data_IF_756561365577
#
_entry.id   IF_756561365577
#
_cell.length_a   1.000
_cell.length_b   1.000
_cell.length_c   1.000
_cell.angle_alpha   90.00
_cell.angle_beta   90.00
_cell.angle_gamma   90.00
#
_symmetry.space_group_name_H-M   'P 1'
#
loop_
_entity.id
_entity.type
_entity.pdbx_description
1 polymer ?
#
# COMPACT_ATOMS: atom_id res chain seq x y z
N UNK A 1 9.88 -17.74 -3.67
CA UNK A 1 8.91 -17.23 -4.90
C UNK A 1 10.46 -17.13 -6.15
N UNK A 2 9.67 -17.76 -7.40
CA UNK A 2 10.36 -18.25 -8.68
C UNK A 2 11.54 -16.87 -9.14
N UNK A 3 12.67 -17.62 -9.51
CA UNK A 3 13.61 -16.46 -10.06
C UNK A 3 13.20 -16.64 -11.54
N UNK A 4 14.46 -15.16 -12.12
CA UNK A 4 14.25 -14.79 -13.65
C UNK A 4 14.68 -16.31 -14.37
N UNK A 5 13.85 -16.97 -15.00
CA UNK A 5 12.84 -16.29 -16.18
C UNK A 5 11.79 -16.44 -15.26
N UNK A 6 10.96 -17.22 -14.49
CA UNK A 6 9.81 -17.57 -14.14
C UNK A 6 9.45 -16.65 -13.29
N UNK A 7 10.08 -16.20 -12.47
CA UNK A 7 9.65 -15.09 -11.34
C UNK A 7 10.46 -13.88 -11.93
N UNK A 8 10.20 -12.84 -11.53
CA UNK A 8 11.01 -11.13 -11.71
C UNK A 8 12.47 -11.07 -11.54
N UNK A 9 13.31 -10.41 -12.30
CA UNK A 9 14.65 -10.71 -11.94
C UNK A 9 14.83 -9.52 -10.90
N UNK A 10 15.72 -9.89 -9.93
CA UNK A 10 15.83 -9.34 -8.81
C UNK A 10 17.53 -9.32 -8.72
N UNK A 11 18.75 -8.37 -8.69
CA UNK A 11 19.92 -8.20 -8.20
C UNK A 11 20.44 -9.32 -7.00
N UNK A 12 21.22 -10.31 -6.84
CA UNK A 12 21.36 -11.28 -5.69
C UNK A 12 21.61 -10.23 -3.97
N UNK A 13 22.22 -9.37 -4.27
CA UNK A 13 22.37 -7.82 -2.72
C UNK A 13 21.36 -7.19 -2.85
N UNK A 14 19.94 -7.35 -3.36
CA UNK A 14 19.10 -6.53 -3.26
C UNK A 14 18.25 -7.21 -2.06
N UNK A 15 17.85 -6.01 -1.31
CA UNK A 15 17.62 -6.39 -0.10
C UNK A 15 15.86 -5.83 -0.33
N UNK A 16 14.77 -6.43 0.11
CA UNK A 16 13.23 -6.34 0.24
C UNK A 16 13.18 -5.34 1.69
N UNK A 17 12.71 -4.58 1.28
CA UNK A 17 12.29 -3.45 2.34
C UNK A 17 10.70 -3.68 3.19
N UNK A 18 10.46 -3.76 4.19
CA UNK A 18 9.31 -3.53 5.00
C UNK A 18 9.08 -3.47 6.29
N UNK A 19 8.05 -3.12 6.88
CA UNK A 19 7.87 -2.64 8.27
C UNK A 19 7.37 -4.63 8.67
N UNK A 20 8.15 -4.66 9.94
CA UNK A 20 7.75 -6.08 10.39
C UNK A 20 6.68 -5.35 11.83
N UNK A 21 5.37 -5.32 11.50
CA UNK A 21 4.54 -5.30 12.57
C UNK A 21 2.94 -6.11 12.03
N UNK A 22 2.07 -6.40 13.27
CA UNK A 22 1.02 -6.95 12.84
C UNK A 22 -0.33 -6.55 12.78
N UNK A 23 0.08 -5.59 11.58
CA UNK A 23 -1.12 -4.80 10.66
C UNK A 23 -2.49 -5.41 10.49
N UNK A 24 -2.58 -6.51 10.66
CA UNK A 24 -4.11 -7.25 10.53
C UNK A 24 -4.65 -7.06 11.89
N UNK A 25 -4.10 -6.78 13.06
CA UNK A 25 -4.77 -6.27 14.06
C UNK A 25 -5.46 -4.82 14.20
N UNK A 26 -4.13 -3.72 13.39
CA UNK A 26 -4.70 -2.60 13.75
C UNK A 26 -3.67 -1.59 12.84
N UNK A 27 -4.17 -1.25 11.97
CA UNK A 27 -2.88 -0.28 11.25
C UNK A 27 -2.34 1.49 12.02
N UNK A 28 -1.85 2.19 11.55
CA UNK A 28 -1.69 3.36 12.11
C UNK A 28 -0.34 3.09 12.93
N UNK A 29 -0.61 4.19 13.86
CA UNK A 29 0.62 4.77 15.46
C UNK A 29 0.61 3.45 16.45
N UNK A 30 1.24 2.43 16.61
CA UNK A 30 1.60 1.63 17.34
C UNK A 30 0.94 1.67 18.87
N UNK A 31 1.08 3.02 19.24
CA UNK A 31 0.92 3.66 20.70
C UNK A 31 -0.24 4.18 20.69
N UNK A 32 -1.25 4.46 19.72
CA UNK A 32 -2.46 4.95 19.21
C UNK A 32 -3.44 4.36 18.81
N UNK A 33 -3.97 3.22 19.25
CA UNK A 33 -4.93 2.03 18.12
C UNK A 33 -6.20 2.75 18.75
N UNK A 34 -6.62 3.36 17.61
CA UNK A 34 -8.21 3.42 17.52
C UNK A 34 -8.33 5.28 17.78
N UNK A 35 -7.15 5.68 17.86
CA UNK A 35 -7.42 7.12 18.24
C UNK A 35 -6.25 8.09 17.27
N UNK A 36 -6.62 9.09 16.66
CA UNK A 36 -5.59 9.90 15.97
C UNK A 36 -4.24 10.40 17.14
N UNK A 37 -3.38 10.03 15.75
CA UNK A 37 -1.78 10.34 16.80
C UNK A 37 -1.73 12.18 16.63
N UNK A 38 -2.57 12.75 17.51
CA UNK A 38 -2.10 13.91 17.26
C UNK A 38 -1.27 14.42 18.55
N UNK A 39 -0.99 15.87 18.20
CA UNK A 39 0.02 16.19 19.61
C UNK A 39 0.04 16.01 20.98
N UNK A 40 -1.61 15.86 20.95
CA UNK A 40 -2.00 16.27 22.43
C UNK A 40 -2.65 14.52 22.81
N UNK A 41 -2.48 13.56 21.94
CA UNK A 41 -2.98 11.89 22.02
C UNK A 41 -2.28 11.44 23.24
N UNK A 42 -2.90 10.37 24.15
CA UNK A 42 -2.63 9.66 25.29
C UNK A 42 -2.06 8.72 24.50
N UNK A 43 -0.29 8.67 24.33
CA UNK A 43 0.60 7.55 23.68
C UNK A 43 0.25 5.73 24.85
N UNK A 44 0.50 4.65 24.19
CA UNK A 44 0.76 3.74 25.13
C UNK A 44 2.12 3.52 25.47
N UNK A 45 3.11 2.65 26.54
CA UNK A 45 3.73 2.66 26.26
C UNK A 45 4.59 1.67 25.53
N UNK A 46 5.58 1.67 24.92
CA UNK A 46 6.11 0.88 23.91
C UNK A 46 5.79 -0.39 23.81
N UNK A 47 6.03 -0.80 25.49
CA UNK A 47 6.20 -2.42 25.92
C UNK A 47 4.60 -3.19 25.71
N UNK A 48 3.64 -1.92 25.25
CA UNK A 48 2.22 -2.29 25.43
C UNK A 48 1.57 -2.54 24.21
N UNK A 49 2.62 -1.76 23.20
CA UNK A 49 2.05 -2.02 21.36
C UNK A 49 2.27 -3.65 21.15
N UNK A 50 1.21 -3.61 20.81
CA UNK A 50 0.53 -5.17 20.56
C UNK A 50 1.12 -5.71 18.99
N UNK A 51 1.20 -4.67 18.31
CA UNK A 51 1.00 -4.68 16.51
C UNK A 51 2.99 -4.76 16.78
N UNK A 52 3.51 -4.70 17.98
CA UNK A 52 4.84 -4.16 17.21
C UNK A 52 5.90 -6.02 18.18
N UNK A 53 6.71 -6.46 16.96
CA UNK A 53 6.85 -7.66 17.15
C UNK A 53 7.99 -7.47 18.06
N UNK A 54 8.01 -9.23 18.88
CA UNK A 54 8.77 -8.85 20.26
C UNK A 54 10.03 -9.22 19.89
N UNK A 55 10.81 -10.11 18.59
CA UNK A 55 11.79 -10.45 18.01
C UNK A 55 12.87 -9.23 17.59
N UNK A 56 14.06 -9.66 17.03
CA UNK A 56 14.78 -8.63 16.34
C UNK A 56 14.60 -9.29 15.26
N UNK A 57 14.35 -8.25 13.91
CA UNK A 57 14.05 -8.70 12.52
C UNK A 57 15.03 -7.64 11.75
N UNK A 58 15.58 -8.69 10.26
CA UNK A 58 16.53 -7.54 9.89
C UNK A 58 16.46 -8.37 8.26
N UNK A 59 15.74 -7.57 7.63
CA UNK A 59 15.46 -8.50 5.93
C UNK A 59 16.95 -7.94 5.63
N UNK A 60 17.47 -9.41 4.83
CA UNK A 60 18.91 -9.57 4.22
C UNK A 60 18.54 -10.18 2.63
N UNK A 61 19.12 -9.78 2.01
CA UNK A 61 19.59 -10.33 0.76
C UNK A 61 20.03 -11.71 0.59
N UNK A 62 19.42 -12.25 -0.71
CA UNK A 62 19.63 -13.45 -1.28
C UNK A 62 21.13 -13.89 -1.33
N UNK A 63 22.16 -12.93 -1.54
CA UNK A 63 23.16 -13.25 -1.18
C UNK A 63 23.97 -13.45 0.11
N UNK A 64 23.16 -12.80 1.01
CA UNK A 64 23.67 -12.80 2.14
C UNK A 64 23.05 -14.06 2.91
N UNK A 65 21.55 -14.46 2.79
CA UNK A 65 21.10 -15.30 3.45
C UNK A 65 21.48 -16.55 2.53
N UNK A 66 22.37 -16.87 1.42
CA UNK A 66 23.11 -18.41 0.71
C UNK A 66 23.83 -18.99 1.21
N UNK A 67 24.74 -17.73 2.25
CA UNK A 67 25.93 -18.79 2.79
C UNK A 67 25.08 -19.74 4.47
N UNK A 68 24.15 -19.29 5.08
CA UNK A 68 23.34 -18.95 6.13
C UNK A 68 22.51 -20.57 5.96
N UNK A 69 21.88 -20.59 4.49
CA UNK A 69 21.48 -21.51 4.10
C UNK A 69 21.63 -23.13 3.97
N UNK A 70 22.98 -22.38 2.94
CA UNK A 70 23.94 -23.56 2.83
C UNK A 70 24.48 -24.31 4.19
N UNK A 71 24.24 -23.68 5.13
CA UNK A 71 24.84 -23.91 6.51
C UNK A 71 24.02 -24.65 7.28
N UNK A 72 22.75 -24.93 7.28
CA UNK A 72 21.94 -25.89 7.12
C UNK A 72 21.69 -27.02 7.26
N UNK A 73 21.85 -28.43 8.19
CA UNK A 73 22.16 -29.27 8.35
C UNK A 73 20.24 -30.29 8.36
N UNK A 74 20.42 -31.45 8.79
CA UNK A 74 19.05 -32.32 8.84
C UNK A 74 18.80 -32.23 7.41
N UNK A 75 17.66 -33.27 7.68
CA UNK A 75 16.98 -33.74 6.08
C UNK A 75 16.80 -32.54 5.10
N UNK A 76 16.75 -33.09 3.73
CA UNK A 76 16.18 -32.28 3.34
C UNK A 76 14.72 -31.78 3.16
N UNK A 77 14.05 -30.24 2.96
CA UNK A 77 12.96 -29.60 2.67
C UNK A 77 12.06 -30.29 2.05
N UNK A 78 10.58 -30.33 2.36
CA UNK A 78 9.84 -30.59 1.46
C UNK A 78 9.88 -29.68 0.12
N UNK A 79 9.85 -29.98 -1.17
CA UNK A 79 10.09 -29.79 -2.87
C UNK A 79 9.28 -28.18 -2.61
N UNK A 80 7.78 -28.36 -1.97
CA UNK A 80 7.01 -27.24 -2.08
C UNK A 80 7.71 -25.67 -1.02
N UNK A 81 8.62 -26.37 -0.15
CA UNK A 81 9.59 -25.13 0.61
C UNK A 81 10.66 -24.59 0.09
N UNK A 82 11.49 -24.84 -1.13
CA UNK A 82 12.62 -24.67 -1.55
C UNK A 82 12.15 -23.31 -2.57
N UNK A 83 13.22 -22.54 -2.12
CA UNK A 83 13.37 -21.14 -3.04
C UNK A 83 13.91 -21.76 -4.14
N UNK A 84 14.78 -20.28 -4.85
CA UNK A 84 15.09 -20.85 -6.15
C UNK A 84 17.27 -20.86 -5.97
N UNK A 85 17.64 -20.78 -4.93
CA UNK A 85 19.27 -20.58 -4.90
C UNK A 85 19.21 -22.00 -5.16
N UNK A 86 20.61 -22.00 -5.90
CA UNK A 86 21.54 -23.29 -6.19
C UNK A 86 21.82 -23.82 -4.76
N UNK A 87 21.64 -24.56 -4.06
CA UNK A 87 21.93 -24.62 -2.51
C UNK A 87 20.41 -25.88 -2.38
N UNK A 88 21.26 -26.60 -1.31
CA UNK A 88 20.50 -28.13 -0.97
C UNK A 88 19.48 -27.22 0.69
N UNK A 89 18.61 -27.01 0.15
CA UNK A 89 17.27 -26.37 1.31
C UNK A 89 17.21 -27.65 2.27
N UNK A 90 17.92 -27.90 3.41
CA UNK A 90 17.61 -28.54 4.50
C UNK A 90 16.81 -27.48 6.07
N UNK A 91 16.32 -28.99 6.57
CA UNK A 91 15.65 -28.59 7.91
C UNK A 91 16.59 -28.57 8.97
N UNK A 92 16.50 -27.90 10.00
CA UNK A 92 17.08 -27.90 11.27
C UNK A 92 18.53 -27.03 11.52
N UNK A 93 18.61 -27.26 12.61
CA UNK A 93 20.36 -26.18 12.98
C UNK A 93 21.25 -26.86 11.94
N UNK A 94 22.13 -26.01 12.17
CA UNK A 94 23.58 -26.04 11.16
C UNK A 94 24.68 -25.57 12.62
N UNK A 95 25.80 -25.73 11.91
CA UNK A 95 26.86 -25.28 12.83
C UNK A 95 27.67 -23.87 13.05
N UNK A 96 26.48 -22.97 11.76
CA UNK A 96 26.51 -21.84 11.42
C UNK A 96 26.05 -21.06 12.89
N UNK A 97 26.84 -19.94 12.88
CA UNK A 97 26.16 -18.75 14.06
C UNK A 97 26.21 -17.55 13.79
N UNK A 98 25.10 -16.90 14.04
CA UNK A 98 24.92 -15.41 13.57
C UNK A 98 24.93 -14.69 14.71
N UNK A 99 25.04 -13.67 14.77
CA UNK A 99 25.30 -12.53 15.72
C UNK A 99 24.51 -11.18 14.92
N UNK A 100 23.35 -10.95 15.29
CA UNK A 100 22.79 -9.97 15.14
C UNK A 100 22.67 -8.72 15.97
N UNK A 101 22.61 -7.36 15.14
CA UNK A 101 23.06 -6.44 16.16
C UNK A 101 22.24 -5.40 15.54
N UNK A 102 21.47 -4.62 16.36
CA UNK A 102 20.14 -3.55 15.51
C UNK A 102 20.31 -2.39 16.54
N UNK A 103 20.06 -1.40 16.08
CA UNK A 103 19.85 -0.26 16.55
C UNK A 103 18.43 0.49 16.29
N UNK A 104 17.61 0.51 17.09
CA UNK A 104 16.76 1.45 16.68
C UNK A 104 16.02 2.99 17.00
N UNK A 105 15.84 4.22 16.40
CA UNK A 105 15.45 5.21 16.99
C UNK A 105 13.87 4.92 17.28
N UNK A 106 13.84 5.10 18.57
CA UNK A 106 12.15 5.14 19.01
C UNK A 106 11.70 6.50 19.31
N UNK A 107 12.29 7.38 18.64
CA UNK A 107 11.60 9.17 18.66
C UNK A 107 10.64 9.08 18.05
N UNK A 108 9.74 9.80 18.48
CA UNK A 108 8.56 10.39 17.39
C UNK A 108 8.75 11.35 16.66
N UNK A 109 8.44 11.49 15.18
CA UNK A 109 8.65 11.57 14.10
C UNK A 109 7.33 12.34 13.51
N UNK A 110 7.52 13.59 13.01
CA UNK A 110 5.98 14.09 12.38
C UNK A 110 6.01 13.26 11.44
N UNK A 111 4.47 12.77 10.56
CA UNK A 111 4.19 12.55 9.45
C UNK A 111 3.16 13.57 9.09
N UNK A 112 3.09 14.13 7.63
CA UNK A 112 2.69 15.36 6.92
C UNK A 112 1.39 14.97 6.11
N UNK A 113 0.42 15.02 6.46
CA UNK A 113 -0.61 14.43 5.22
C UNK A 113 -1.22 15.87 4.63
N UNK A 114 -1.17 16.09 2.80
CA UNK A 114 -2.10 16.99 2.49
C UNK A 114 -3.37 17.21 2.01
N UNK A 115 -4.03 17.68 3.04
CA UNK A 115 -5.65 17.59 2.14
C UNK A 115 -6.27 18.68 1.63
N UNK A 116 -6.77 18.71 0.60
CA UNK A 116 -7.23 19.68 -0.48
C UNK A 116 -8.74 19.10 -0.43
N UNK A 117 -9.64 20.18 -0.24
CA UNK A 117 -11.27 19.91 -0.20
C UNK A 117 -11.46 21.02 -1.72
N UNK A 118 -12.55 20.42 -2.34
CA UNK A 118 -13.47 21.18 -3.51
C UNK A 118 -14.92 20.87 -3.39
N UNK A 119 -15.81 21.67 -2.28
CA UNK A 119 -17.00 21.96 -1.68
C UNK A 119 -17.46 21.58 -3.38
N UNK A 120 -18.85 20.46 -3.05
CA UNK A 120 -19.90 20.59 -3.43
C UNK A 120 -21.01 21.10 -3.67
N UNK A 121 -22.00 20.96 -5.12
CA UNK A 121 -22.70 22.19 -5.36
C UNK A 121 -23.86 21.93 -4.92
N UNK A 122 -24.29 20.34 -5.16
CA UNK A 122 -25.59 20.01 -4.82
C UNK A 122 -26.00 19.51 -3.10
N UNK A 123 -24.52 18.68 -2.84
CA UNK A 123 -24.42 17.69 -1.76
C UNK A 123 -22.99 17.55 -1.34
N UNK A 124 -23.03 18.78 -0.57
CA UNK A 124 -21.63 19.38 0.23
C UNK A 124 -21.45 18.42 1.14
N UNK A 125 -22.51 17.59 1.57
CA UNK A 125 -21.75 16.91 3.11
C UNK A 125 -21.54 15.73 2.54
N UNK A 126 -22.03 15.08 1.16
CA UNK A 126 -21.27 14.17 0.73
C UNK A 126 -20.02 13.97 0.03
N UNK A 127 -18.94 13.24 0.64
CA UNK A 127 -17.51 13.01 0.35
C UNK A 127 -17.13 12.04 -0.46
N UNK A 128 -16.45 12.44 -1.58
CA UNK A 128 -16.03 11.39 -2.19
C UNK A 128 -14.26 12.03 -1.84
N UNK A 129 -13.74 11.04 -1.16
CA UNK A 129 -12.17 10.93 -0.58
C UNK A 129 -11.29 10.23 -1.97
N UNK A 130 -10.52 11.12 -2.67
CA UNK A 130 -9.67 10.40 -3.25
C UNK A 130 -7.88 10.50 -2.82
N UNK A 131 -7.15 9.27 -2.76
CA UNK A 131 -6.11 9.05 -1.95
C UNK A 131 -4.85 8.53 -2.61
N UNK A 132 -3.86 9.47 -2.58
CA UNK A 132 -2.23 8.72 -2.56
C UNK A 132 -1.43 8.74 -1.91
N UNK A 133 -0.71 7.89 -1.25
CA UNK A 133 0.33 8.02 -0.35
C UNK A 133 1.96 8.85 -1.06
N UNK A 134 2.76 9.45 -0.16
CA UNK A 134 3.75 10.31 -1.26
C UNK A 134 4.80 9.80 -0.27
N UNK A 135 4.77 8.82 0.40
CA UNK A 135 6.51 8.87 0.96
C UNK A 135 6.84 7.05 -0.04
N UNK A 136 8.10 6.83 0.42
CA UNK A 136 8.74 5.80 -0.59
C UNK A 136 9.65 5.18 0.20
N UNK A 137 9.72 4.03 0.38
CA UNK A 137 10.78 3.06 0.95
C UNK A 137 12.36 3.34 0.31
N UNK A 138 12.19 3.92 -0.67
CA UNK A 138 13.55 4.42 -1.63
C UNK A 138 13.63 5.54 -2.25
N UNK A 139 13.88 5.03 -3.86
CA UNK A 139 13.52 6.26 -4.97
C UNK A 139 11.61 6.80 -5.06
N UNK A 140 10.86 5.52 -4.87
CA UNK A 140 9.54 5.66 -5.09
C UNK A 140 8.90 6.42 -6.34
N UNK A 141 9.49 5.49 -7.46
CA UNK A 141 9.15 5.90 -9.22
C UNK A 141 7.90 5.25 -9.29
N UNK A 142 7.62 4.46 -9.03
CA UNK A 142 6.47 3.17 -9.27
C UNK A 142 5.86 3.55 -7.90
N UNK A 143 6.17 3.06 -7.05
CA UNK A 143 5.22 3.20 -5.71
C UNK A 143 6.12 4.07 -4.92
N UNK A 144 5.41 5.28 -4.69
CA UNK A 144 3.84 5.63 -4.69
C UNK A 144 3.85 7.22 -6.03
N UNK A 145 4.97 7.17 -6.46
CA UNK A 145 4.81 8.62 -7.24
C UNK A 145 4.10 8.48 -8.46
N UNK A 146 3.99 6.72 -9.12
CA UNK A 146 3.22 7.11 -10.03
C UNK A 146 1.59 7.39 -10.12
N UNK A 147 1.20 6.65 -8.77
CA UNK A 147 -0.28 6.83 -8.28
C UNK A 147 -0.93 8.51 -8.03
N UNK A 148 0.60 8.95 -7.48
CA UNK A 148 0.55 10.54 -7.13
C UNK A 148 0.62 11.34 -8.05
N UNK A 149 1.51 11.11 -8.94
CA UNK A 149 0.67 11.80 -10.84
C UNK A 149 -0.18 11.76 -10.75
N UNK A 150 -1.08 10.77 -10.91
CA UNK A 150 -2.50 10.51 -11.79
C UNK A 150 -3.17 11.27 -10.70
N UNK A 151 -2.94 11.31 -9.39
CA UNK A 151 -3.71 12.43 -8.30
C UNK A 151 -3.88 13.25 -8.68
N UNK A 152 -2.43 14.22 -8.54
CA UNK A 152 -2.02 15.61 -8.76
C UNK A 152 -2.77 15.78 -10.47
N UNK A 153 -3.03 15.11 -11.92
CA UNK A 153 -3.11 15.19 -12.61
C UNK A 153 -4.87 14.98 -12.54
N UNK A 154 -5.18 14.57 -12.07
CA UNK A 154 -7.23 14.64 -11.84
C UNK A 154 -7.39 15.88 -11.44
N UNK A 155 -6.80 16.71 -10.44
CA UNK A 155 -6.34 17.34 -9.10
C UNK A 155 -6.75 18.86 -9.82
N UNK A 156 -5.47 18.80 -11.02
CA UNK A 156 -5.15 20.23 -11.95
C UNK A 156 -6.34 20.20 -12.32
N UNK A 157 -6.94 19.31 -13.28
CA UNK A 157 -8.01 19.17 -14.12
C UNK A 157 -9.37 19.61 -13.71
N UNK A 158 -9.44 18.90 -12.38
CA UNK A 158 -10.87 19.51 -11.90
C UNK A 158 -10.85 20.98 -11.40
N UNK A 159 -9.45 21.31 -10.68
CA UNK A 159 -9.38 22.33 -9.72
C UNK A 159 -9.15 23.46 -11.53
N UNK A 160 -9.01 23.57 -12.62
CA UNK A 160 -8.76 23.94 -13.70
C UNK A 160 -10.73 24.45 -14.04
N UNK A 161 -11.48 23.62 -14.27
CA UNK A 161 -12.80 23.09 -14.74
C UNK A 161 -13.64 23.69 -13.66
N UNK A 162 -13.33 24.23 -11.98
CA UNK A 162 -13.65 24.98 -11.68
C UNK A 162 -13.46 26.12 -11.06
N UNK A 163 -12.01 26.36 -11.71
CA UNK A 163 -11.96 28.06 -11.72
C UNK A 163 -12.96 28.40 -13.24
N UNK A 164 -13.26 27.71 -14.12
CA UNK A 164 -13.86 27.85 -15.10
C UNK A 164 -15.48 28.00 -15.11
N UNK A 165 -15.93 27.83 -13.60
CA UNK A 165 -17.41 27.80 -13.36
C UNK A 165 -18.01 26.24 -12.50
N UNK A 166 -17.31 25.52 -12.61
CA UNK A 166 -18.10 24.04 -12.72
C UNK A 166 -18.32 23.49 -11.40
N UNK A 167 -19.07 23.19 -10.26
CA UNK A 167 -19.01 22.40 -9.38
C UNK A 167 -19.29 20.64 -9.62
N UNK A 168 -18.48 19.92 -9.00
CA UNK A 168 -18.76 18.75 -8.68
C UNK A 168 -19.70 19.04 -7.56
N UNK A 169 -20.81 17.34 -7.99
CA UNK A 169 -22.19 17.56 -7.72
C UNK A 169 -21.68 17.13 -5.88
N UNK A 170 -20.75 16.51 -5.49
CA UNK A 170 -20.19 15.76 -4.40
C UNK A 170 -19.23 16.30 -3.79
N UNK A 171 -18.48 16.89 -2.42
CA UNK A 171 -17.45 17.22 -2.40
C UNK A 171 -16.51 16.41 -1.95
N UNK A 172 -15.19 16.87 -3.03
CA UNK A 172 -13.96 15.77 -3.62
C UNK A 172 -13.12 16.51 -2.36
N UNK A 173 -12.49 15.69 -1.63
CA UNK A 173 -11.56 15.60 -1.04
C UNK A 173 -9.94 14.67 -1.12
N UNK A 174 -9.14 15.94 -1.63
CA UNK A 174 -7.73 14.67 -2.15
C UNK A 174 -6.54 14.51 -0.66
N UNK A 175 -6.03 13.48 -0.69
CA UNK A 175 -5.50 13.28 0.16
C UNK A 175 -4.27 12.52 -0.39
N UNK A 176 -2.62 13.56 0.19
CA UNK A 176 -1.87 12.78 -0.21
C UNK A 176 -1.11 12.80 1.70
N UNK A 177 -1.07 11.14 1.43
CA UNK A 177 -0.56 10.27 3.05
C UNK A 177 0.99 10.32 2.84
N UNK A 178 1.14 10.48 3.89
CA UNK A 178 2.27 10.32 4.68
C UNK A 178 2.52 9.21 5.66
N UNK A 179 3.62 8.68 5.22
CA UNK A 179 4.10 7.14 5.96
C UNK A 179 2.92 5.67 6.28
N UNK A 180 2.81 5.54 4.77
CA UNK A 180 1.89 4.90 4.52
C UNK A 180 2.92 3.27 4.72
N UNK A 181 4.16 3.48 3.58
CA UNK A 181 5.52 2.08 3.99
C UNK A 181 5.56 1.64 5.26
N UNK A 182 5.59 2.37 6.23
CA UNK A 182 5.64 1.83 7.85
C UNK A 182 4.42 0.99 8.10
N UNK A 183 3.45 1.49 8.17
CA UNK A 183 2.47 0.89 8.15
C UNK A 183 0.80 1.67 8.17
N UNK A 184 0.73 2.55 7.20
CA UNK A 184 -0.44 3.44 7.04
C UNK A 184 -0.55 4.20 8.11
N UNK A 185 0.96 5.14 8.11
CA UNK A 185 0.58 5.87 9.33
C UNK A 185 -0.74 6.95 9.07
N UNK A 186 0.25 7.88 8.09
CA UNK A 186 -1.00 9.26 8.13
C UNK A 186 -2.62 8.94 7.54
N UNK A 187 -2.67 8.04 6.66
CA UNK A 187 -3.96 7.73 6.14
C UNK A 187 -4.88 7.16 7.21
N UNK A 188 -4.71 6.12 8.42
CA UNK A 188 -5.13 5.32 9.17
C UNK A 188 -5.48 7.08 10.66
N UNK A 189 -4.47 7.58 10.59
CA UNK A 189 -4.45 8.71 12.02
C UNK A 189 -5.44 9.90 11.74
N UNK A 190 -5.74 10.06 10.09
CA UNK A 190 -6.29 11.04 9.43
C UNK A 190 -7.67 10.44 9.92
N UNK A 191 -8.07 9.50 9.76
CA UNK A 191 -8.99 8.42 9.70
C UNK A 191 -9.46 8.37 10.84
N UNK A 192 -8.70 8.07 12.06
CA UNK A 192 -9.37 8.03 13.54
C UNK A 192 -9.55 9.19 13.97
N UNK A 193 -8.88 10.32 13.90
CA UNK A 193 -8.98 11.83 14.12
C UNK A 193 -10.47 12.31 13.51
N UNK A 194 -11.08 12.15 11.93
CA UNK A 194 -11.80 12.38 11.47
C UNK A 194 -13.30 11.56 11.71
N UNK A 195 -12.87 10.42 12.57
CA UNK A 195 -14.00 9.08 12.19
C UNK A 195 -15.57 9.62 12.21
N UNK A 196 -16.15 10.84 12.84
CA UNK A 196 -16.91 11.28 12.87
C UNK A 196 -17.68 11.88 11.80
N UNK A 197 -16.69 12.49 11.51
CA UNK A 197 -17.14 13.09 10.00
C UNK A 197 -17.05 12.28 9.01
N UNK A 198 -16.09 11.17 8.51
CA UNK A 198 -15.86 10.33 7.78
C UNK A 198 -17.64 9.26 8.12
N UNK A 199 -17.53 8.83 9.03
CA UNK A 199 -19.34 8.35 9.21
C UNK A 199 -20.88 8.70 8.55
N UNK A 200 -20.56 9.95 9.30
CA UNK A 200 -21.29 11.00 8.51
C UNK A 200 -21.19 11.23 6.91
N UNK A 201 -20.44 11.40 6.41
CA UNK A 201 -20.29 12.63 5.29
C UNK A 201 -19.71 11.22 3.69
N UNK A 202 -18.50 10.29 4.67
CA UNK A 202 -17.90 9.49 3.58
C UNK A 202 -18.87 8.47 2.53
N UNK A 203 -18.78 8.86 1.17
CA UNK A 203 -19.47 7.86 0.53
C UNK A 203 -18.69 7.00 -0.42
N UNK A 204 -17.23 7.30 -0.59
CA UNK A 204 -16.44 6.32 -1.10
C UNK A 204 -14.95 6.96 -1.12
N UNK A 205 -14.49 5.90 -1.05
CA UNK A 205 -12.67 6.17 -0.77
C UNK A 205 -12.17 5.35 -2.38
N UNK A 206 -11.43 6.46 -2.98
CA UNK A 206 -10.72 5.94 -3.96
C UNK A 206 -9.18 5.93 -3.81
N UNK A 207 -8.41 4.93 -4.12
CA UNK A 207 -7.15 5.12 -3.85
C UNK A 207 -6.24 4.52 -5.33
N UNK A 208 -5.34 5.21 -5.50
CA UNK A 208 -4.04 5.09 -6.35
C UNK A 208 -2.63 4.26 -6.35
N UNK A 209 -2.64 4.72 -5.30
CA UNK A 209 -1.27 3.85 -5.12
C UNK A 209 -0.09 4.20 -6.21
N UNK A 210 0.04 2.76 -7.10
CA UNK A 210 0.94 2.35 -8.10
C UNK A 210 -0.21 2.42 -9.23
N UNK A 211 0.59 3.32 -10.44
CA UNK A 211 -0.32 3.38 -11.59
C UNK A 211 1.17 2.29 -12.44
N UNK A 212 0.96 1.71 -12.98
CA UNK A 212 1.49 1.37 -14.10
C UNK A 212 1.24 0.83 -15.59
N UNK A 213 1.71 0.60 -16.63
CA UNK A 213 1.40 -0.05 -17.94
C UNK A 213 1.08 -1.27 -17.85
N UNK A 214 -0.13 -1.55 -18.40
CA UNK A 214 -0.70 -2.85 -18.37
C UNK A 214 -2.04 -2.99 -18.39
N UNK A 215 -3.02 -3.65 -17.82
CA UNK A 215 -4.10 -4.04 -17.74
C UNK A 215 -4.86 -3.82 -16.13
N UNK A 216 -6.23 -2.87 -16.13
CA UNK A 216 -6.59 -2.60 -15.14
C UNK A 216 -6.80 -3.51 -14.31
N UNK A 217 -6.26 -3.07 -12.90
CA UNK A 217 -6.58 -3.97 -11.51
C UNK A 217 -7.34 -2.96 -10.75
N UNK A 218 -7.76 -3.47 -10.18
CA UNK A 218 -8.65 -2.83 -8.83
C UNK A 218 -9.39 -3.74 -8.01
N UNK A 219 -9.39 -3.59 -6.84
CA UNK A 219 -9.64 -4.49 -5.57
C UNK A 219 -10.69 -2.84 -4.94
N UNK A 220 -11.90 -3.90 -4.01
CA UNK A 220 -12.27 -2.97 -2.76
C UNK A 220 -13.83 -3.74 -2.78
N UNK A 221 -14.50 -3.02 -1.88
CA UNK A 221 -16.16 -3.01 -1.94
C UNK A 221 -16.54 -3.31 -3.07
N UNK A 222 -17.45 -4.43 -2.79
CA UNK A 222 -18.23 -4.97 -3.72
C UNK A 222 -19.50 -4.13 -3.97
N UNK A 223 -19.98 -3.28 -3.40
CA UNK A 223 -20.83 -1.54 -3.72
C UNK A 223 -19.92 -0.86 -4.82
N UNK A 224 -18.81 -0.65 -5.16
CA UNK A 224 -18.43 0.10 -6.04
C UNK A 224 -18.48 -0.88 -7.35
N UNK A 225 -18.50 -2.34 -7.20
CA UNK A 225 -17.90 -3.28 -7.92
C UNK A 225 -19.05 -2.54 -9.81
N UNK A 226 -19.44 -2.27 -9.59
CA UNK A 226 -20.76 -1.19 -10.70
C UNK A 226 -20.12 -0.15 -11.48
N UNK A 227 -19.31 0.97 -10.55
CA UNK A 227 -18.99 1.87 -10.76
C UNK A 227 -17.76 1.90 -11.58
N UNK A 228 -16.82 0.61 -11.25
CA UNK A 228 -15.51 0.43 -11.60
C UNK A 228 -15.51 -0.44 -12.99
N UNK A 229 -16.69 -1.19 -13.55
CA UNK A 229 -16.89 -1.85 -14.44
C UNK A 229 -17.55 -0.53 -15.78
N UNK A 230 -18.25 0.25 -15.17
CA UNK A 230 -19.16 1.13 -15.89
C UNK A 230 -18.18 2.17 -16.43
N UNK A 231 -17.00 2.63 -15.52
CA UNK A 231 -15.97 3.60 -15.90
C UNK A 231 -14.74 2.34 -16.80
N UNK A 232 -14.96 1.45 -16.57
CA UNK A 232 -13.53 0.70 -17.24
C UNK A 232 -14.21 0.05 -18.82
N UNK A 233 -15.73 0.41 -19.06
CA UNK A 233 -15.91 0.16 -20.52
C UNK A 233 -16.61 1.46 -21.06
N UNK A 234 -16.23 2.66 -20.54
CA UNK A 234 -16.14 4.39 -20.99
C UNK A 234 -15.04 4.71 -21.16
N UNK A 235 -13.60 4.15 -20.30
CA UNK A 235 -12.57 5.01 -20.63
C UNK A 235 -12.09 3.74 -21.97
N UNK A 236 -11.21 4.57 -22.96
CA UNK A 236 -10.60 3.63 -23.97
C UNK A 236 -9.14 3.77 -23.23
N UNK A 237 -8.18 2.66 -24.00
CA UNK A 237 -7.18 2.26 -23.42
C UNK A 237 -6.38 3.09 -24.99
N UNK A 238 -5.43 4.34 -24.54
CA UNK A 238 -4.51 4.99 -25.22
C UNK A 238 -4.01 4.25 -26.27
N UNK A 239 -3.22 2.73 -26.16
CA UNK A 239 -2.45 2.29 -27.06
C UNK A 239 -3.11 1.62 -28.09
N UNK A 240 -4.51 0.84 -27.76
CA UNK A 240 -5.45 -0.40 -28.51
C UNK A 240 -6.51 0.27 -29.17
N UNK A 241 -7.30 1.65 -28.40
CA UNK A 241 -8.54 2.57 -28.57
C UNK A 241 -9.96 1.77 -28.01
N UNK A 242 -9.73 0.33 -27.46
CA UNK A 242 -10.70 -0.32 -26.95
C UNK A 242 -11.31 0.29 -25.35
N UNK A 243 -12.45 0.03 -24.94
CA UNK A 243 -12.70 0.03 -23.82
C UNK A 243 -11.36 -0.89 -22.49
N UNK A 244 -11.10 0.03 -21.82
CA UNK A 244 -9.94 -0.54 -20.75
C UNK A 244 -10.13 -2.04 -20.20
N UNK A 245 -12.03 -1.81 -19.94
CA UNK A 245 -12.44 -3.49 -19.06
C UNK A 245 -12.41 -4.07 -20.65
N UNK A 246 -12.65 -4.48 -21.31
CA UNK A 246 -12.97 -5.61 -22.88
C UNK A 246 -11.33 -5.06 -22.82
N UNK A 247 -9.96 -5.06 -22.76
CA UNK A 247 -8.74 -5.26 -22.71
C UNK A 247 -8.38 -6.13 -21.57
N UNK A 248 -8.65 -5.67 -20.22
CA UNK A 248 -8.43 -6.58 -19.21
C UNK A 248 -8.95 -8.39 -19.56
N UNK A 249 -10.33 -8.32 -20.01
CA UNK A 249 -10.70 -9.46 -20.40
C UNK A 249 -10.45 -10.16 -21.17
N UNK A 250 -9.79 -9.49 -22.57
CA UNK A 250 -8.96 -10.39 -23.29
C UNK A 250 -7.33 -10.79 -22.80
N UNK A 251 -6.80 -10.17 -21.94
CA UNK A 251 -6.13 -10.92 -20.99
C UNK A 251 -6.50 -12.26 -20.16
N UNK A 252 -7.20 -12.38 -20.52
CA UNK A 252 -7.57 -13.66 -19.29
C UNK A 252 -7.63 -13.66 -17.64
N UNK A 253 -7.68 -12.35 -17.35
CA UNK A 253 -7.98 -11.66 -15.78
C UNK A 253 -9.43 -11.83 -15.71
N UNK A 254 -10.43 -12.60 -15.70
CA UNK A 254 -11.70 -12.14 -15.83
C UNK A 254 -12.03 -12.02 -14.30
N UNK A 255 -11.59 -12.31 -13.30
CA UNK A 255 -11.61 -12.08 -12.18
C UNK A 255 -10.98 -11.16 -11.39
N UNK A 256 -10.14 -10.72 -12.28
CA UNK A 256 -8.61 -8.95 -11.67
C UNK A 256 -10.03 -7.80 -11.21
N UNK A 257 -11.67 -7.86 -11.53
CA UNK A 257 -11.97 -6.47 -11.01
C UNK A 257 -12.73 -6.73 -9.93
N UNK A 258 -13.48 -7.91 -9.38
CA UNK A 258 -13.55 -8.65 -7.96
C UNK A 258 -12.97 -8.70 -6.74
N UNK A 259 -13.36 -7.94 -6.35
CA UNK A 259 -12.22 -7.38 -4.59
C UNK A 259 -12.21 -8.85 -3.39
N UNK A 260 -11.52 -9.24 -3.15
CA UNK A 260 -11.40 -10.09 -2.28
C UNK A 260 -11.66 -9.22 -0.88
N UNK A 261 -12.43 -8.85 -0.30
CA UNK A 261 -12.22 -8.22 1.16
C UNK A 261 -11.25 -9.16 1.91
N UNK A 262 -10.40 -8.42 2.37
CA UNK A 262 -9.62 -9.05 3.42
C UNK A 262 -9.94 -7.89 4.72
#
# INVERSE_FOLDING_TARGET
GDAWPKGGWRAGDSVQRGSVADMPFHSGDALTPGVGATKEAVRLPLAEADILTKIPVLPISAADAQPLLAALAGPMSPAAWRGALPLAYRLGPGPARVRLKLQFDWRLQPVHDVIAVLPGGELPDEWIVRGNHHDAWVNGATDPVSGMVALLAEAKAIGALAKAGFRPRRTLVYAAWDGEEPGLLGSTEWAETHLAELREKAVAYLNTDSVTRGFLQAAGSHSLERLVNEVGRSVLDPEHAVPVLERTRAAGDVEAIVAHDS
#
